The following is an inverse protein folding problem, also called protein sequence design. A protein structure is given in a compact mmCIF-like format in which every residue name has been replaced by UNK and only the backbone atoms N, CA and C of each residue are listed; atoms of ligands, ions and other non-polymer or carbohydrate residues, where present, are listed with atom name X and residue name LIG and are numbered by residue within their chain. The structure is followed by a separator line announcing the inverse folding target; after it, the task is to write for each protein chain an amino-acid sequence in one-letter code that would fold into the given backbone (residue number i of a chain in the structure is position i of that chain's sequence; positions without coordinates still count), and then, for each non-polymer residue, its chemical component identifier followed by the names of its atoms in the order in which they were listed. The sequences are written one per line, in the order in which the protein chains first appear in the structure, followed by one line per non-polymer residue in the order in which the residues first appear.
data_IF_027250873432
#
_entry.id   IF_027250873432
#
_cell.length_a   1.000
_cell.length_b   1.000
_cell.length_c   1.000
_cell.angle_alpha   90.00
_cell.angle_beta   90.00
_cell.angle_gamma   90.00
#
_symmetry.space_group_name_H-M   'P 1'
#
loop_
_entity.id
_entity.type
_entity.pdbx_description
1 polymer ?
#
# COMPACT_ATOMS: atom_id res chain seq x y z
N UNK A 1 -7.75 17.36 15.47
CA UNK A 1 -7.89 15.53 15.34
C UNK A 1 -8.87 14.97 14.42
N UNK A 2 -10.35 15.82 13.68
CA UNK A 2 -10.78 15.56 12.91
C UNK A 2 -10.30 15.46 11.37
N UNK A 3 -9.45 16.68 11.06
CA UNK A 3 -9.24 16.15 10.12
C UNK A 3 -7.68 15.93 9.80
N UNK A 4 -7.19 15.37 10.89
CA UNK A 4 -5.62 14.63 10.77
C UNK A 4 -5.68 12.90 10.44
N UNK A 5 -7.02 12.44 10.71
CA UNK A 5 -7.13 10.85 10.39
C UNK A 5 -7.65 11.31 9.00
N UNK A 6 -8.68 11.67 8.45
CA UNK A 6 -8.69 11.64 6.60
C UNK A 6 -7.13 11.88 5.94
N UNK A 7 -6.52 13.45 6.30
CA UNK A 7 -5.32 13.41 5.80
C UNK A 7 -4.57 12.37 5.83
N UNK A 8 -4.71 11.46 7.19
CA UNK A 8 -3.62 10.22 6.93
C UNK A 8 -3.96 9.19 5.88
N UNK A 9 -5.28 8.69 6.35
CA UNK A 9 -6.01 8.46 5.26
C UNK A 9 -5.50 8.47 3.59
N UNK A 10 -5.94 9.38 3.37
CA UNK A 10 -5.51 10.02 1.86
C UNK A 10 -3.86 9.78 1.84
N UNK A 11 -3.37 9.90 2.17
CA UNK A 11 -1.47 9.77 2.69
C UNK A 11 -1.02 8.42 2.35
N UNK A 12 -2.02 7.21 2.63
CA UNK A 12 -1.87 5.60 2.45
C UNK A 12 -2.73 5.39 1.13
N UNK A 13 -3.92 5.70 1.06
CA UNK A 13 -4.63 5.38 -0.19
C UNK A 13 -3.66 6.12 -1.49
N UNK A 14 -2.85 7.48 -1.54
CA UNK A 14 -1.86 7.90 -2.36
C UNK A 14 -0.84 6.90 -2.64
N UNK A 15 -0.42 6.32 -1.36
CA UNK A 15 0.89 5.55 -1.34
C UNK A 15 0.88 4.34 -2.19
N UNK A 16 -0.76 4.11 -1.64
CA UNK A 16 -0.95 2.66 -2.62
C UNK A 16 -0.99 2.55 -3.87
N UNK A 17 -1.74 4.13 -4.16
CA UNK A 17 -1.93 3.83 -5.94
C UNK A 17 -0.55 4.28 -6.46
N UNK A 18 0.38 4.45 -5.97
CA UNK A 18 1.37 4.52 -6.32
C UNK A 18 2.53 3.37 -6.54
N UNK A 19 2.13 2.49 -5.73
CA UNK A 19 2.69 1.18 -5.91
C UNK A 19 1.73 0.70 -6.78
N UNK A 20 0.29 0.52 -6.82
CA UNK A 20 -0.11 0.10 -8.27
C UNK A 20 -0.12 0.48 -9.37
N UNK A 21 1.07 1.62 -9.96
CA UNK A 21 1.74 2.04 -11.06
C UNK A 21 2.97 1.70 -10.93
N UNK A 22 3.50 1.16 -9.82
CA UNK A 22 4.93 0.78 -9.86
C UNK A 22 4.51 -0.96 -10.75
N UNK A 23 3.43 -1.83 -10.07
CA UNK A 23 3.34 -2.79 -10.43
C UNK A 23 2.41 -3.05 -12.11
N UNK A 24 1.78 -1.90 -12.10
CA UNK A 24 1.62 -1.57 -13.75
C UNK A 24 2.56 -1.52 -14.41
N UNK A 25 3.81 -0.69 -14.27
CA UNK A 25 4.57 -0.42 -14.91
C UNK A 25 5.76 -1.51 -15.26
N UNK A 26 5.95 -2.00 -14.08
CA UNK A 26 6.63 -3.80 -13.89
C UNK A 26 6.38 -4.47 -14.72
N UNK A 27 4.27 -4.94 -14.76
CA UNK A 27 4.23 -5.77 -16.01
C UNK A 27 4.41 -5.87 -17.32
N UNK A 28 4.27 -4.12 -17.52
CA UNK A 28 4.67 -3.64 -18.97
C UNK A 28 6.14 -3.56 -18.96
N UNK A 29 6.82 -4.19 -18.00
CA UNK A 29 8.41 -4.49 -18.76
C UNK A 29 9.00 -5.57 -18.24
N UNK A 30 7.91 -6.25 -18.45
CA UNK A 30 7.90 -7.74 -18.22
C UNK A 30 8.68 -8.46 -17.16
N UNK A 31 8.40 -7.69 -16.20
CA UNK A 31 8.95 -7.85 -15.00
C UNK A 31 8.53 -9.16 -13.95
N UNK A 32 7.52 -9.61 -14.73
CA UNK A 32 6.12 -10.10 -13.74
C UNK A 32 4.87 -9.68 -14.15
N UNK A 33 3.85 -10.32 -13.32
CA UNK A 33 2.61 -10.07 -13.53
C UNK A 33 1.98 -10.08 -11.75
N UNK A 34 0.38 -9.77 -12.10
CA UNK A 34 -0.31 -10.10 -10.72
C UNK A 34 -1.32 -10.97 -11.25
N UNK A 35 -1.16 -12.38 -10.74
CA UNK A 35 -2.18 -13.53 -10.71
C UNK A 35 -3.37 -13.53 -9.74
N UNK A 36 -4.39 -14.41 -10.34
CA UNK A 36 -5.59 -13.86 -9.45
C UNK A 36 -6.72 -13.39 -10.06
N UNK A 37 -6.70 -12.66 -10.71
CA UNK A 37 -7.13 -12.00 -12.17
C UNK A 37 -6.43 -11.57 -13.24
N UNK A 38 -7.11 -12.07 -14.60
CA UNK A 38 -6.52 -12.36 -15.84
C UNK A 38 -7.34 -12.09 -17.08
N UNK A 39 -6.76 -10.44 -17.62
CA UNK A 39 -5.98 -9.48 -17.47
C UNK A 39 -6.30 -9.25 -15.57
N UNK A 40 -5.15 -8.28 -15.09
CA UNK A 40 -4.98 -8.06 -13.84
C UNK A 40 -6.10 -6.32 -14.28
N UNK A 41 -7.65 -5.92 -13.71
CA UNK A 41 -7.54 -4.79 -13.99
C UNK A 41 -7.12 -3.54 -13.28
N UNK A 42 -7.00 -2.31 -13.64
CA UNK A 42 -6.56 -1.36 -12.23
C UNK A 42 -7.54 -0.97 -11.46
N UNK A 43 -8.56 -1.55 -11.40
CA UNK A 43 -8.89 -2.08 -9.61
C UNK A 43 -8.12 -3.11 -8.87
N UNK A 44 -7.74 -4.43 -9.65
CA UNK A 44 -7.34 -5.21 -8.66
C UNK A 44 -5.69 -5.24 -8.59
N UNK A 45 -5.27 -4.11 -9.07
CA UNK A 45 -3.44 -3.65 -8.99
C UNK A 45 -3.87 -2.40 -7.82
N UNK A 46 -4.86 -1.41 -7.65
CA UNK A 46 -4.80 -1.02 -6.81
C UNK A 46 -5.63 -1.60 -5.47
N UNK A 47 -6.47 -2.58 -5.26
CA UNK A 47 -6.66 -3.31 -4.44
C UNK A 47 -5.58 -4.38 -4.12
N UNK A 48 -4.50 -4.92 -4.71
CA UNK A 48 -3.51 -5.58 -4.15
C UNK A 48 -2.27 -4.63 -3.61
N UNK A 49 -2.08 -3.84 -3.98
CA UNK A 49 -1.48 -2.66 -3.33
C UNK A 49 -1.69 -2.43 -2.25
N UNK A 50 -3.50 -1.97 -1.86
CA UNK A 50 -3.50 -1.59 -0.10
C UNK A 50 -3.35 -2.06 0.46
N UNK A 51 -3.80 -4.23 0.29
CA UNK A 51 -4.13 -5.18 0.87
C UNK A 51 -2.40 -5.23 1.62
N UNK A 52 -1.21 -4.92 0.20
CA UNK A 52 0.27 -5.52 0.93
C UNK A 52 0.57 -4.08 1.64
N UNK A 53 0.36 -3.13 1.17
CA UNK A 53 0.74 -1.96 1.88
C UNK A 53 -0.13 -2.00 3.78
N UNK A 54 -0.99 -2.28 3.31
CA UNK A 54 -1.75 -2.43 5.10
C UNK A 54 -1.52 -3.52 5.60
N UNK A 55 -0.65 -4.79 5.18
CA UNK A 55 -0.18 -6.09 5.77
C UNK A 55 -1.36 -6.87 5.93
N UNK A 56 -2.16 -6.85 5.27
CA UNK A 56 -3.40 -7.50 5.35
C UNK A 56 -3.22 -8.90 4.20
N UNK A 57 -2.77 -9.30 3.04
CA UNK A 57 -2.22 -10.17 2.49
C UNK A 57 -3.36 -10.74 2.07
N UNK A 58 -4.61 -10.65 1.47
CA UNK A 58 -5.18 -11.55 1.44
C UNK A 58 -5.19 -12.83 0.39
N UNK A 59 -4.52 -12.56 -0.21
CA UNK A 59 -3.55 -13.37 -1.24
C UNK A 59 -4.48 -14.25 -2.47
N UNK A 60 -5.56 -13.43 -2.75
CA UNK A 60 -6.94 -13.84 -3.89
C UNK A 60 -5.58 -12.93 -5.14
N UNK A 61 -5.43 -11.88 -5.23
CA UNK A 61 -4.79 -11.52 -6.17
C UNK A 61 -2.98 -11.54 -5.42
N UNK A 62 -1.54 -11.80 -6.28
CA UNK A 62 -0.56 -12.40 -6.14
C UNK A 62 0.26 -12.12 -7.10
N UNK A 63 1.68 -11.83 -6.84
CA UNK A 63 2.40 -10.88 -7.46
C UNK A 63 3.32 -12.11 -7.77
N UNK A 64 3.64 -12.63 -9.32
CA UNK A 64 4.51 -13.37 -9.81
C UNK A 64 5.85 -12.37 -10.39
N UNK A 65 6.91 -13.37 -10.37
CA UNK A 65 8.27 -13.30 -11.11
C UNK A 65 9.08 -12.22 -10.16
N UNK A 66 9.29 -11.24 -11.06
CA UNK A 66 10.61 -10.19 -10.06
C UNK A 66 9.44 -8.95 -9.33
N UNK A 67 8.21 -9.02 -10.01
CA UNK A 67 7.28 -7.84 -9.38
C UNK A 67 7.03 -8.23 -7.38
N UNK A 68 7.41 -9.42 -7.03
CA UNK A 68 7.61 -10.42 -5.81
C UNK A 68 8.63 -9.59 -4.88
N UNK A 69 9.14 -9.07 -5.34
CA UNK A 69 10.69 -7.90 -4.79
C UNK A 69 9.79 -6.62 -4.56
N UNK A 70 9.51 -6.32 -5.17
CA UNK A 70 8.50 -4.84 -5.45
C UNK A 70 7.29 -4.94 -3.99
N UNK A 71 6.89 -6.26 -4.27
CA UNK A 71 5.48 -6.22 -3.09
C UNK A 71 6.11 -6.60 -1.50
N UNK A 72 7.39 -7.16 -1.46
CA UNK A 72 8.21 -6.92 -0.29
C UNK A 72 8.36 -5.78 0.44
N UNK A 73 9.28 -4.75 -0.72
CA UNK A 73 9.65 -3.16 -0.47
C UNK A 73 8.30 -2.74 -0.22
N UNK A 74 6.99 -2.92 -0.78
CA UNK A 74 5.40 -2.32 -0.57
C UNK A 74 5.30 -2.48 0.89
N UNK A 75 4.87 -3.53 1.31
CA UNK A 75 4.90 -4.26 2.71
C UNK A 75 5.59 -3.93 3.63
N UNK A 76 6.69 -3.37 3.80
CA UNK A 76 7.73 -3.27 4.60
C UNK A 76 7.88 -1.72 4.42
N UNK A 77 7.59 -0.54 3.22
CA UNK A 77 7.27 0.75 3.59
C UNK A 77 5.64 1.01 4.05
N UNK A 78 4.73 0.15 4.16
CA UNK A 78 3.54 0.60 4.46
C UNK A 78 3.19 0.01 6.28
N UNK A 79 4.83 -0.97 6.56
CA UNK A 79 4.37 -1.57 7.69
C UNK A 79 4.92 0.13 8.58
N UNK A 80 6.10 0.58 8.07
CA UNK A 80 6.46 1.68 8.86
C UNK A 80 5.79 2.65 8.51
N UNK A 81 4.78 3.39 7.44
CA UNK A 81 3.93 4.09 7.32
C UNK A 81 3.23 4.41 8.28
N UNK A 82 2.39 2.83 8.47
CA UNK A 82 1.46 2.60 9.42
C UNK A 82 1.95 3.16 11.12
N UNK A 83 3.11 2.24 11.39
CA UNK A 83 3.68 2.85 12.55
C UNK A 83 4.13 4.06 13.10
N UNK A 84 4.83 4.86 11.89
CA UNK A 84 4.66 6.53 12.29
C UNK A 84 3.49 7.22 12.33
N UNK A 85 2.38 6.86 11.72
CA UNK A 85 0.74 7.29 11.56
C UNK A 85 0.44 7.24 13.14
N UNK A 86 0.77 6.14 13.57
CA UNK A 86 0.10 5.82 14.51
C UNK A 86 0.89 6.10 15.88
N UNK A 87 2.22 6.81 16.05
CA UNK A 87 3.14 7.41 16.58
C UNK A 87 2.56 9.00 16.65
N UNK A 88 2.43 9.39 15.24
CA UNK A 88 1.93 10.71 14.94
C UNK A 88 0.49 11.40 15.91
N UNK A 89 -0.60 10.39 15.18
CA UNK A 89 -1.61 9.83 16.36
C UNK A 89 -1.70 10.26 17.90
N UNK A 90 -0.72 9.13 18.52
CA UNK A 90 -0.39 9.46 19.61
C UNK A 90 0.27 10.54 20.07
N UNK A 91 0.98 11.17 19.49
CA UNK A 91 1.89 12.34 19.99
C UNK A 91 0.89 13.57 19.75
N UNK A 92 -0.22 13.66 18.84
CA UNK A 92 -0.78 14.66 18.73
C UNK A 92 -2.39 14.91 19.55
N UNK A 93 -2.44 13.67 20.35
CA UNK A 93 -3.23 13.74 21.50
C UNK A 93 -2.62 13.94 22.81
N UNK A 94 -1.54 13.91 23.04
CA UNK A 94 -0.62 14.15 24.23
C UNK A 94 -0.58 15.83 24.43
N UNK A 95 -0.10 16.25 23.19
CA UNK A 95 0.26 17.94 22.82
C UNK A 95 -1.52 18.65 23.23
N UNK A 96 -2.35 17.79 23.21
CA UNK A 96 -3.91 18.59 23.47
C UNK A 96 -3.88 18.89 25.06
N UNK A 97 -3.22 17.92 26.01
CA UNK A 97 -3.43 17.85 27.39
C UNK A 97 -2.64 18.74 28.35
N UNK A 98 -1.71 19.62 27.46
CA UNK A 98 -0.51 20.82 27.86
C UNK A 98 -0.98 21.84 27.83
#
# INVERSE_FOLDING_TARGET
MACLLPLLLGLHLAGAALFALGFHFGGLLGLGALSGSSPPDAMDQFYFSLINMTTLGLGDVYPVGHLRFLAGVESLTGFLLLSCSASYVFQSMHQTDA
#
